data_IF_848499938193
#
_entry.id   IF_848499938193
#
_cell.length_a   1.000
_cell.length_b   1.000
_cell.length_c   1.000
_cell.angle_alpha   90.00
_cell.angle_beta   90.00
_cell.angle_gamma   90.00
#
_symmetry.space_group_name_H-M   'P 1'
#
loop_
_entity.id
_entity.type
_entity.pdbx_description
1 polymer ?
#
# COMPACT_ATOMS: atom_id res chain seq x y z
N UNK A 1 -26.37 -19.22 33.12
CA UNK A 1 -25.92 -18.98 31.72
C UNK A 1 -25.45 -20.48 31.76
N UNK A 2 -25.95 -21.24 30.70
CA UNK A 2 -25.79 -23.13 30.93
C UNK A 2 -24.84 -23.27 29.94
N UNK A 3 -23.98 -24.10 31.22
CA UNK A 3 -22.34 -24.70 30.74
C UNK A 3 -22.69 -25.67 29.78
N UNK A 4 -23.71 -25.77 29.59
CA UNK A 4 -23.87 -26.97 29.03
C UNK A 4 -23.73 -26.66 27.41
N UNK A 5 -23.64 -25.00 26.74
CA UNK A 5 -23.44 -24.88 25.32
C UNK A 5 -22.42 -24.31 25.45
N UNK A 6 -21.43 -24.32 26.37
CA UNK A 6 -20.06 -23.64 25.79
C UNK A 6 -19.03 -24.52 25.16
N UNK A 7 -18.90 -24.18 23.74
CA UNK A 7 -17.80 -24.32 23.19
C UNK A 7 -16.17 -24.17 23.78
N UNK A 8 -15.46 -25.05 24.38
CA UNK A 8 -13.65 -24.56 24.87
C UNK A 8 -13.05 -24.47 23.72
N UNK A 9 -13.35 -23.40 22.94
CA UNK A 9 -12.70 -23.05 21.41
C UNK A 9 -11.19 -22.55 22.45
N UNK A 10 -11.24 -21.46 23.20
CA UNK A 10 -10.50 -20.92 23.51
C UNK A 10 -8.93 -22.04 24.19
N UNK A 11 -9.61 -23.00 24.92
CA UNK A 11 -8.63 -24.18 25.41
C UNK A 11 -8.16 -24.96 24.22
N UNK A 12 -8.89 -24.90 23.35
CA UNK A 12 -8.45 -26.04 22.33
C UNK A 12 -7.05 -25.15 21.13
N UNK A 13 -7.37 -23.68 21.12
CA UNK A 13 -6.64 -22.65 20.31
C UNK A 13 -5.24 -22.77 21.95
N UNK A 14 -5.46 -22.60 22.55
CA UNK A 14 -4.64 -22.59 23.55
C UNK A 14 -3.53 -23.74 23.48
N UNK A 15 -4.03 -24.64 23.53
CA UNK A 15 -3.34 -25.76 24.08
C UNK A 15 -2.20 -25.86 22.04
N UNK A 16 -3.34 -25.34 21.18
CA UNK A 16 -2.49 -25.52 19.50
C UNK A 16 -1.64 -24.62 19.85
N UNK A 17 -1.73 -23.39 20.23
CA UNK A 17 -0.72 -22.67 20.00
C UNK A 17 0.40 -22.71 20.25
N UNK A 18 0.27 -23.65 22.47
CA UNK A 18 1.16 -24.06 22.78
C UNK A 18 1.99 -25.50 22.30
N UNK A 19 1.37 -26.37 21.76
CA UNK A 19 1.87 -27.52 20.97
C UNK A 19 2.82 -27.10 19.96
N UNK A 20 2.83 -26.11 18.95
CA UNK A 20 3.51 -25.12 18.17
C UNK A 20 4.68 -24.64 18.30
N UNK A 21 4.42 -23.52 19.54
CA UNK A 21 5.56 -23.16 20.53
C UNK A 21 6.84 -24.32 20.78
N UNK A 22 6.20 -25.43 20.94
CA UNK A 22 6.95 -26.29 21.81
C UNK A 22 7.46 -27.12 20.76
N UNK A 23 7.03 -27.50 19.53
CA UNK A 23 7.11 -27.88 18.04
C UNK A 23 8.31 -27.32 17.48
N UNK A 24 8.22 -25.80 17.57
CA UNK A 24 8.54 -25.20 16.47
C UNK A 24 9.57 -23.56 17.08
N UNK A 25 10.03 -24.09 18.54
CA UNK A 25 10.79 -23.08 19.69
C UNK A 25 12.08 -22.78 18.82
N UNK A 26 13.00 -23.70 18.21
CA UNK A 26 13.85 -23.15 18.25
C UNK A 26 13.48 -22.70 16.52
N UNK A 27 12.58 -23.10 15.40
CA UNK A 27 12.87 -21.82 14.33
C UNK A 27 12.58 -20.37 14.79
N UNK A 28 11.68 -20.36 16.00
CA UNK A 28 10.95 -19.30 16.32
C UNK A 28 12.35 -18.36 16.50
N UNK A 29 13.08 -18.67 17.66
CA UNK A 29 14.16 -18.30 18.30
C UNK A 29 15.20 -17.72 17.14
N UNK A 30 15.55 -18.53 16.09
CA UNK A 30 15.85 -18.16 14.82
C UNK A 30 15.55 -16.67 14.09
N UNK A 31 14.23 -16.88 14.16
CA UNK A 31 13.33 -15.68 13.47
C UNK A 31 13.08 -14.53 14.21
N UNK A 32 13.20 -14.68 15.89
CA UNK A 32 13.66 -13.66 16.77
C UNK A 32 14.91 -12.97 16.62
N UNK A 33 16.06 -13.87 16.69
CA UNK A 33 17.36 -13.26 16.57
C UNK A 33 17.41 -12.70 14.97
N UNK A 34 16.78 -12.75 13.92
CA UNK A 34 16.97 -12.21 12.50
C UNK A 34 16.25 -11.00 12.44
N UNK A 35 14.94 -11.28 13.16
CA UNK A 35 13.91 -9.58 13.20
C UNK A 35 14.70 -8.89 14.07
N UNK A 36 14.90 -9.09 15.56
CA UNK A 36 15.42 -8.47 16.19
C UNK A 36 17.06 -7.90 15.72
N UNK A 37 17.89 -8.41 15.18
CA UNK A 37 19.08 -8.22 14.95
C UNK A 37 18.65 -7.67 13.53
N UNK A 38 18.34 -7.38 12.82
CA UNK A 38 17.52 -6.71 11.95
C UNK A 38 16.97 -5.25 12.06
N UNK A 39 16.10 -5.50 12.83
CA UNK A 39 15.31 -4.08 13.35
C UNK A 39 16.30 -3.39 14.04
N UNK A 40 17.42 -3.79 15.30
CA UNK A 40 18.06 -3.12 15.77
C UNK A 40 19.36 -2.65 14.72
N UNK A 41 19.75 -2.97 13.97
CA UNK A 41 20.84 -2.84 12.93
C UNK A 41 20.17 -1.30 11.99
N UNK A 42 19.02 -1.41 11.68
CA UNK A 42 18.04 -0.94 11.08
C UNK A 42 17.64 1.00 11.54
N UNK A 43 17.37 0.45 13.16
CA UNK A 43 17.50 1.27 13.98
C UNK A 43 18.74 2.21 14.15
N UNK A 44 20.01 1.46 14.38
CA UNK A 44 20.88 2.02 14.85
C UNK A 44 21.49 2.55 13.64
N UNK A 45 21.34 2.63 11.88
CA UNK A 45 21.49 3.01 11.14
C UNK A 45 20.71 4.14 10.67
N UNK A 46 19.53 4.54 11.21
CA UNK A 46 18.93 5.88 11.73
C UNK A 46 18.47 6.63 12.59
N UNK A 47 19.26 6.17 13.65
CA UNK A 47 19.25 7.05 15.07
C UNK A 47 20.71 7.46 15.25
N UNK A 48 21.46 6.67 14.76
CA UNK A 48 23.32 7.12 15.37
C UNK A 48 23.30 8.16 14.43
N UNK A 49 23.66 8.15 13.31
CA UNK A 49 23.68 9.38 12.81
C UNK A 49 23.19 10.93 13.13
N UNK A 50 24.04 12.00 12.80
CA UNK A 50 23.23 13.08 13.41
C UNK A 50 21.94 13.23 12.42
N UNK A 51 20.76 14.01 13.19
CA UNK A 51 19.98 14.43 12.17
C UNK A 51 19.94 14.99 10.60
N UNK A 52 20.42 15.60 10.83
CA UNK A 52 20.90 16.24 9.94
C UNK A 52 21.20 15.50 8.61
N UNK A 53 21.73 14.10 8.60
CA UNK A 53 22.47 13.47 8.00
C UNK A 53 21.18 12.51 7.38
N UNK A 54 20.55 12.29 8.15
CA UNK A 54 19.33 10.82 7.49
C UNK A 54 18.34 11.67 6.89
N UNK A 55 18.25 13.10 7.74
CA UNK A 55 17.00 14.02 6.62
C UNK A 55 17.48 14.62 5.45
N UNK A 56 19.10 14.43 4.72
CA UNK A 56 19.63 14.86 3.38
C UNK A 56 19.09 13.42 2.96
N UNK A 57 19.33 12.21 3.54
CA UNK A 57 19.21 10.88 2.80
C UNK A 57 17.52 10.76 2.56
N UNK A 58 16.79 11.25 3.39
CA UNK A 58 15.49 10.57 3.22
C UNK A 58 15.11 11.92 2.19
N UNK A 59 15.61 13.09 2.07
CA UNK A 59 15.32 14.19 1.31
C UNK A 59 15.64 14.07 -0.47
N UNK A 60 17.28 13.14 -0.17
CA UNK A 60 17.56 12.59 -1.32
C UNK A 60 16.48 11.46 -2.08
N UNK A 61 16.12 10.54 -1.27
CA UNK A 61 15.20 9.45 -1.85
C UNK A 61 13.96 10.46 -2.41
N UNK A 62 13.38 11.55 -1.47
CA UNK A 62 12.26 11.51 -1.85
C UNK A 62 12.10 12.79 -3.17
N UNK A 63 13.23 13.54 -3.58
CA UNK A 63 14.01 13.88 -4.85
C UNK A 63 13.99 13.22 -5.79
N UNK A 64 14.41 12.09 -5.98
CA UNK A 64 14.20 11.17 -6.98
C UNK A 64 13.19 10.17 -7.29
N UNK A 65 11.84 10.35 -6.44
CA UNK A 65 10.82 9.45 -6.77
C UNK A 65 9.53 10.81 -7.31
N UNK A 66 9.49 12.31 -6.20
CA UNK A 66 8.77 13.19 -7.00
C UNK A 66 9.05 14.23 -6.80
N UNK A 67 10.78 14.66 -7.38
CA UNK A 67 11.30 15.79 -7.35
C UNK A 67 11.04 16.63 -6.42
N UNK A 68 11.97 18.45 -6.69
CA UNK A 68 12.02 18.98 -5.06
C UNK A 68 11.19 19.70 -4.32
N UNK A 69 9.78 19.44 -5.07
CA UNK A 69 8.56 19.48 -3.64
C UNK A 69 8.38 18.72 -2.44
N UNK A 70 8.56 17.27 -3.01
CA UNK A 70 8.39 16.61 -2.29
C UNK A 70 9.62 16.21 -1.34
N UNK A 71 10.96 16.69 -1.59
CA UNK A 71 12.37 16.62 -1.01
C UNK A 71 12.13 17.62 -0.16
N UNK A 72 11.67 18.65 -0.12
CA UNK A 72 11.80 20.06 0.84
C UNK A 72 10.64 19.90 1.54
N UNK A 73 9.51 19.23 1.20
CA UNK A 73 8.77 19.18 2.15
C UNK A 73 8.63 17.86 3.59
N UNK A 74 9.52 16.56 2.87
CA UNK A 74 9.97 15.80 3.78
C UNK A 74 11.23 16.68 4.84
N UNK A 75 11.92 17.02 4.08
CA UNK A 75 13.33 17.90 5.27
C UNK A 75 12.16 18.57 6.13
N UNK A 76 11.27 19.81 5.46
CA UNK A 76 10.52 20.17 6.53
C UNK A 76 10.10 19.51 7.66
N UNK A 77 9.20 18.30 7.28
CA UNK A 77 8.54 17.74 8.22
C UNK A 77 9.41 17.38 9.07
N UNK A 78 10.59 16.24 8.83
CA UNK A 78 11.52 15.60 9.72
C UNK A 78 12.12 16.90 10.78
N UNK A 79 12.39 18.02 10.27
CA UNK A 79 12.75 18.90 11.02
C UNK A 79 12.00 19.44 12.33
N UNK A 80 10.64 18.95 11.95
CA UNK A 80 9.02 19.64 13.02
C UNK A 80 9.33 18.01 13.98
N UNK A 81 9.18 17.38 13.69
CA UNK A 81 9.99 15.99 14.09
C UNK A 81 10.86 16.27 15.01
N UNK A 82 11.89 16.70 14.89
CA UNK A 82 13.43 17.57 15.66
C UNK A 82 13.15 17.96 16.74
N UNK A 83 12.45 19.18 16.12
CA UNK A 83 12.10 20.04 16.60
C UNK A 83 10.51 20.34 17.92
N UNK A 84 10.51 18.96 17.66
CA UNK A 84 9.38 18.87 18.69
C UNK A 84 9.97 17.43 19.97
N UNK A 85 11.12 17.24 19.77
CA UNK A 85 11.86 16.02 20.60
C UNK A 85 11.34 14.56 20.49
N UNK A 86 10.88 14.43 18.60
CA UNK A 86 10.10 12.91 18.69
C UNK A 86 10.67 12.36 17.60
N UNK A 87 12.40 12.67 17.48
CA UNK A 87 12.87 12.17 16.39
C UNK A 87 13.72 10.56 16.67
N UNK A 88 14.21 9.95 18.35
CA UNK A 88 14.16 8.41 17.97
C UNK A 88 13.11 7.58 18.24
N UNK A 89 11.68 8.25 18.90
CA UNK A 89 10.40 7.60 18.49
C UNK A 89 10.07 7.02 17.13
N UNK A 90 10.34 8.12 16.12
CA UNK A 90 10.12 8.72 15.09
C UNK A 90 10.70 7.40 14.02
N UNK A 91 12.58 7.56 14.39
CA UNK A 91 13.42 6.42 13.64
C UNK A 91 12.83 4.81 14.34
N UNK A 92 12.35 4.51 15.45
CA UNK A 92 12.08 3.50 15.66
C UNK A 92 11.20 3.09 14.86
N UNK A 93 9.95 3.87 14.69
CA UNK A 93 8.97 3.47 13.98
C UNK A 93 9.03 3.32 12.74
N UNK A 94 10.28 4.31 12.04
CA UNK A 94 10.65 4.27 10.91
C UNK A 94 11.21 2.60 10.38
N UNK A 95 12.08 2.48 11.55
CA UNK A 95 12.81 0.77 11.03
C UNK A 95 12.17 -0.03 10.88
N UNK A 96 11.16 -0.11 12.10
CA UNK A 96 9.84 -1.16 12.77
C UNK A 96 9.13 -1.29 10.78
N UNK A 97 8.32 0.09 10.47
CA UNK A 97 7.30 0.05 9.20
C UNK A 97 7.77 -0.47 8.19
N UNK A 98 9.36 -0.23 8.14
CA UNK A 98 9.94 -0.34 6.77
C UNK A 98 10.19 -1.94 6.26
N UNK A 99 10.80 -2.06 7.38
CA UNK A 99 11.25 -4.09 7.58
C UNK A 99 10.17 -4.69 7.89
N UNK A 100 9.03 -4.10 8.60
CA UNK A 100 7.92 -5.42 8.19
C UNK A 100 7.16 -4.92 6.83
N UNK A 101 6.87 -3.84 6.04
CA UNK A 101 6.38 -3.83 4.77
C UNK A 101 7.56 -4.60 3.84
N UNK A 102 9.13 -4.03 4.28
CA UNK A 102 8.92 -5.36 2.66
C UNK A 102 9.23 -6.88 3.35
N UNK A 103 9.33 -7.22 4.39
CA UNK A 103 9.10 -8.58 4.95
C UNK A 103 7.81 -8.96 4.08
N UNK A 104 6.28 -8.18 4.40
CA UNK A 104 5.11 -7.68 3.90
C UNK A 104 5.15 -8.21 1.99
N UNK A 105 5.66 -7.33 1.77
CA UNK A 105 6.03 -7.47 0.12
C UNK A 105 6.56 -8.25 -0.62
N UNK A 106 7.45 -8.95 0.16
CA UNK A 106 8.16 -10.05 -0.21
C UNK A 106 7.56 -11.25 0.22
N UNK A 107 6.63 -11.34 0.88
CA UNK A 107 5.56 -12.39 1.00
C UNK A 107 4.53 -12.39 0.25
N UNK A 108 3.87 -11.21 0.22
CA UNK A 108 2.29 -10.76 -0.36
C UNK A 108 2.56 -10.94 -2.01
N UNK A 109 3.47 -10.24 -2.58
CA UNK A 109 3.67 -10.50 -4.23
C UNK A 109 3.78 -12.04 -5.18
N UNK A 110 4.78 -12.44 -4.35
CA UNK A 110 4.90 -13.90 -4.50
C UNK A 110 3.42 -15.08 -4.17
N UNK A 111 2.75 -14.63 -3.25
CA UNK A 111 1.38 -15.35 -3.08
C UNK A 111 0.61 -14.76 -3.95
N UNK A 112 0.27 -13.59 -4.80
CA UNK A 112 -0.53 -12.98 -4.81
C UNK A 112 -0.30 -13.45 -6.48
N UNK A 113 0.74 -13.76 -6.96
CA UNK A 113 0.72 -14.01 -7.89
C UNK A 113 0.86 -15.64 -8.42
N UNK A 114 1.27 -16.23 -7.13
CA UNK A 114 0.59 -17.79 -7.42
C UNK A 114 -0.85 -17.87 -7.08
N UNK A 115 -1.54 -17.38 -6.31
CA UNK A 115 -2.89 -17.05 -6.55
C UNK A 115 -3.75 -16.85 -8.31
N UNK A 116 -3.05 -15.99 -8.70
CA UNK A 116 -3.02 -15.34 -9.80
C UNK A 116 -3.45 -16.51 -10.89
N UNK A 117 -2.32 -17.40 -10.53
CA UNK A 117 -2.22 -18.78 -11.65
C UNK A 117 -3.07 -19.92 -11.28
N UNK A 118 -3.75 -19.77 -10.03
CA UNK A 118 -4.21 -20.95 -9.85
C UNK A 118 -5.83 -21.03 -9.24
N UNK A 119 -6.62 -21.15 -9.57
CA UNK A 119 -8.19 -20.52 -9.17
C UNK A 119 -8.00 -21.39 -8.13
N UNK A 120 -7.30 -22.87 -7.32
CA UNK A 120 -7.51 -23.68 -5.99
C UNK A 120 -6.82 -22.65 -5.10
N UNK A 121 -5.96 -22.20 -5.71
CA UNK A 121 -4.86 -21.26 -4.58
C UNK A 121 -5.48 -20.00 -3.86
N UNK A 122 -6.51 -19.34 -5.05
CA UNK A 122 -6.98 -18.27 -4.77
C UNK A 122 -8.50 -18.46 -3.87
N UNK A 123 -8.90 -19.88 -3.94
CA UNK A 123 -9.77 -20.14 -3.49
C UNK A 123 -9.78 -20.29 -1.92
N UNK A 124 -8.65 -20.91 -1.68
CA UNK A 124 -8.04 -21.24 -0.44
C UNK A 124 -7.55 -19.97 0.65
N UNK A 125 -6.60 -19.15 -0.53
CA UNK A 125 -5.94 -17.88 -0.11
C UNK A 125 -7.17 -17.05 0.50
N UNK A 126 -8.03 -16.43 -0.42
CA UNK A 126 -9.23 -16.19 0.22
C UNK A 126 -9.90 -15.88 1.58
N UNK A 127 -9.99 -16.69 1.92
CA UNK A 127 -10.77 -16.95 3.50
C UNK A 127 -9.91 -16.38 4.22
N UNK A 128 -8.47 -17.23 4.12
CA UNK A 128 -7.79 -17.18 5.04
C UNK A 128 -7.35 -15.15 5.33
N UNK A 129 -6.96 -14.88 3.93
CA UNK A 129 -6.58 -13.48 4.09
C UNK A 129 -7.94 -12.62 4.50
N UNK A 130 -8.45 -12.65 4.56
CA UNK A 130 -10.22 -11.90 5.01
C UNK A 130 -9.92 -12.58 6.30
N UNK A 131 -10.07 -13.19 6.80
CA UNK A 131 -9.38 -13.64 8.40
C UNK A 131 -8.62 -12.67 8.74
N UNK A 132 -7.23 -12.74 8.08
CA UNK A 132 -6.44 -12.10 8.96
C UNK A 132 -6.64 -10.87 9.13
N UNK A 133 -6.87 -10.44 7.84
CA UNK A 133 -7.30 -8.82 7.87
C UNK A 133 -8.74 -8.36 8.60
N UNK A 134 -9.48 -9.39 8.66
CA UNK A 134 -10.73 -8.66 9.81
C UNK A 134 -10.72 -8.88 11.05
N UNK A 135 -9.92 -10.00 11.68
CA UNK A 135 -9.94 -10.09 13.40
C UNK A 135 -9.23 -8.79 13.67
N UNK A 136 -9.31 -8.65 15.14
CA UNK A 136 -8.45 -7.50 15.69
C UNK A 136 -7.33 -7.48 16.01
N UNK A 137 -6.31 -6.83 15.41
CA UNK A 137 -4.70 -7.10 15.71
C UNK A 137 -4.30 -7.56 17.28
N UNK A 138 -5.13 -7.22 18.01
CA UNK A 138 -4.74 -7.28 19.21
C UNK A 138 -4.42 -8.94 19.37
N UNK A 139 -5.75 -9.87 18.28
CA UNK A 139 -5.74 -11.35 18.59
C UNK A 139 -4.31 -11.82 17.94
N UNK A 140 -4.06 -11.03 17.23
CA UNK A 140 -2.70 -11.79 16.37
C UNK A 140 -1.65 -11.61 17.66
N UNK A 141 -1.71 -10.02 18.32
CA UNK A 141 -0.47 -10.27 19.47
C UNK A 141 -0.10 -10.99 20.70
N UNK A 142 -1.14 -11.80 20.97
CA UNK A 142 -1.36 -12.65 21.83
C UNK A 142 -0.37 -13.59 21.81
N UNK A 143 -0.55 -14.82 20.70
CA UNK A 143 0.41 -16.01 20.55
C UNK A 143 1.93 -15.05 20.22
N UNK A 144 2.29 -14.22 19.11
CA UNK A 144 3.14 -13.37 18.57
C UNK A 144 4.08 -12.83 20.27
N UNK A 145 3.12 -12.26 20.82
CA UNK A 145 4.42 -12.39 22.18
C UNK A 145 4.62 -13.36 23.12
N UNK A 146 3.96 -14.08 23.14
CA UNK A 146 3.55 -15.81 23.72
C UNK A 146 5.42 -16.23 23.21
N UNK A 147 5.40 -16.27 21.47
CA UNK A 147 6.71 -16.81 20.58
C UNK A 147 7.87 -16.01 20.81
N UNK A 148 7.62 -14.36 20.87
CA UNK A 148 8.44 -13.76 20.55
C UNK A 148 8.91 -12.90 21.77
N UNK A 149 8.10 -12.56 22.52
CA UNK A 149 8.46 -12.28 24.32
C UNK A 149 8.06 -10.17 24.00
N UNK A 150 8.11 -9.69 24.84
CA UNK A 150 7.94 -7.94 24.46
C UNK A 150 8.36 -7.53 24.15
N UNK A 151 8.24 -6.48 22.74
CA UNK A 151 9.76 -5.55 22.25
C UNK A 151 8.78 -5.24 20.69
N UNK A 152 9.67 -5.00 19.86
CA UNK A 152 9.44 -4.59 17.91
C UNK A 152 8.93 -5.95 17.52
N UNK A 153 9.76 -7.36 17.97
CA UNK A 153 9.32 -8.48 16.81
C UNK A 153 7.88 -8.69 16.87
N UNK A 154 7.32 -8.68 17.98
CA UNK A 154 5.76 -9.21 18.26
C UNK A 154 5.20 -8.23 17.02
N UNK A 155 5.36 -6.76 17.32
CA UNK A 155 4.79 -5.97 16.69
C UNK A 155 4.63 -5.68 15.03
N UNK A 156 6.26 -6.37 14.83
CA UNK A 156 6.69 -6.72 13.46
C UNK A 156 5.59 -7.99 12.73
N UNK A 157 5.37 -8.91 12.71
CA UNK A 157 5.16 -9.83 12.38
C UNK A 157 3.48 -9.81 12.83
N UNK A 158 2.81 -8.82 14.04
CA UNK A 158 1.51 -8.68 13.75
C UNK A 158 1.33 -7.80 12.62
N UNK A 159 2.10 -6.89 12.44
CA UNK A 159 2.04 -5.61 10.89
C UNK A 159 2.08 -6.62 9.96
N UNK A 160 3.28 -7.51 9.83
CA UNK A 160 3.21 -8.15 8.21
C UNK A 160 2.07 -9.24 7.79
N UNK A 161 1.24 -9.82 9.06
CA UNK A 161 0.22 -10.77 9.17
C UNK A 161 -0.59 -9.52 8.72
N UNK A 162 -1.42 -8.48 9.30
CA UNK A 162 -2.49 -7.51 8.86
C UNK A 162 -2.19 -6.79 7.67
N UNK A 163 -1.34 -7.00 7.10
CA UNK A 163 -0.74 -5.97 6.12
C UNK A 163 -1.00 -7.18 4.58
N UNK A 164 -0.53 -8.43 4.87
CA UNK A 164 -0.76 -9.22 4.06
C UNK A 164 -1.50 -9.26 2.85
N UNK A 165 -2.80 -8.91 3.37
CA UNK A 165 -4.60 -9.11 2.79
C UNK A 165 -4.68 -8.29 1.12
N UNK A 166 -3.88 -6.97 1.44
CA UNK A 166 -4.54 -6.00 0.07
C UNK A 166 -2.90 -6.52 -0.51
N UNK A 167 -1.98 -6.60 0.03
CA UNK A 167 -0.85 -7.03 -1.15
C UNK A 167 -1.05 -7.67 -2.13
N UNK A 168 -1.37 -9.36 -1.53
CA UNK A 168 -1.63 -9.71 -2.19
C UNK A 168 -2.82 -10.16 -3.19
N UNK A 169 -3.92 -9.57 -2.92
CA UNK A 169 -5.70 -9.52 -3.44
C UNK A 169 -4.68 -8.33 -4.57
N UNK A 170 -4.24 -7.49 -4.59
CA UNK A 170 -4.55 -6.64 -5.64
C UNK A 170 -3.34 -6.44 -6.73
N UNK A 171 -2.25 -7.66 -6.24
CA UNK A 171 -1.63 -8.67 -7.11
C UNK A 171 -2.03 -9.84 -7.80
N UNK A 172 -2.87 -10.55 -7.37
CA UNK A 172 -4.02 -11.31 -7.88
C UNK A 172 -5.01 -10.73 -8.96
N UNK A 173 -5.22 -9.50 -8.38
CA UNK A 173 -6.38 -8.64 -9.41
C UNK A 173 -5.81 -8.32 -10.56
N UNK A 174 -4.21 -7.62 -10.14
CA UNK A 174 -3.70 -7.27 -11.51
C UNK A 174 -3.63 -7.70 -12.17
N UNK A 175 -2.83 -9.37 -11.85
CA UNK A 175 -2.49 -10.32 -12.91
C UNK A 175 -3.69 -10.63 -13.57
N UNK A 176 -4.60 -11.08 -13.31
CA UNK A 176 -6.16 -11.88 -13.42
C UNK A 176 -6.83 -10.52 -14.67
N UNK A 177 -6.90 -9.23 -14.43
CA UNK A 177 -6.94 -7.90 -14.94
C UNK A 177 -6.35 -7.76 -16.77
N UNK A 178 -5.26 -8.63 -16.22
CA UNK A 178 -4.54 -8.45 -17.76
C UNK A 178 -5.87 -8.55 -19.05
N UNK A 179 -5.75 -8.15 -20.41
CA UNK A 179 -6.67 -8.51 -21.38
C UNK A 179 -6.20 -10.08 -21.95
N UNK A 180 -7.24 -10.88 -21.65
CA UNK A 180 -7.44 -12.24 -22.59
C UNK A 180 -6.83 -12.20 -23.60
N UNK A 181 -6.91 -11.11 -24.73
CA UNK A 181 -6.82 -11.10 -26.19
C UNK A 181 -5.07 -10.51 -26.53
N UNK A 182 -4.59 -9.92 -25.25
CA UNK A 182 -3.23 -9.93 -25.36
C UNK A 182 -2.45 -11.20 -24.89
N UNK A 183 -3.00 -12.12 -24.02
CA UNK A 183 -2.28 -12.84 -23.40
C UNK A 183 -2.63 -13.98 -24.37
N UNK A 184 -3.57 -14.17 -24.82
CA UNK A 184 -3.91 -15.47 -26.13
C UNK A 184 -2.87 -15.07 -27.58
N UNK A 185 -3.03 -13.58 -27.65
CA UNK A 185 -1.62 -13.29 -28.72
C UNK A 185 -0.52 -13.57 -28.53
N UNK A 186 0.18 -13.44 -27.21
CA UNK A 186 1.59 -14.24 -26.80
C UNK A 186 1.34 -15.58 -26.94
N UNK A 187 -0.10 -16.43 -26.40
CA UNK A 187 0.07 -17.57 -26.66
C UNK A 187 0.23 -18.27 -28.28
N UNK A 188 -0.47 -17.19 -29.46
CA UNK A 188 -0.46 -17.22 -30.69
C UNK A 188 1.14 -17.67 -31.32
N UNK A 189 1.99 -16.55 -30.75
CA UNK A 189 3.12 -16.38 -31.27
C UNK A 189 4.03 -17.55 -30.27
N UNK A 190 3.56 -18.12 -29.79
CA UNK A 190 4.36 -19.55 -29.56
C UNK A 190 4.96 -19.23 -27.86
N UNK A 191 4.65 -18.19 -27.10
CA UNK A 191 5.08 -18.22 -25.99
C UNK A 191 4.40 -18.88 -24.59
N UNK A 192 5.51 -19.65 -24.08
CA UNK A 192 5.49 -20.32 -22.51
C UNK A 192 4.52 -19.57 -21.94
N UNK A 193 3.87 -19.86 -20.91
CA UNK A 193 2.77 -19.43 -19.75
C UNK A 193 3.65 -18.84 -18.66
N UNK A 194 5.15 -19.42 -18.49
CA UNK A 194 5.76 -18.55 -17.86
C UNK A 194 6.68 -17.30 -18.52
N UNK A 195 6.57 -16.93 -20.01
CA UNK A 195 7.07 -16.25 -20.97
C UNK A 195 5.74 -15.21 -20.67
N UNK A 196 4.58 -14.95 -20.87
CA UNK A 196 3.52 -14.93 -20.70
C UNK A 196 3.05 -13.71 -19.81
N UNK A 197 3.44 -14.99 -18.67
CA UNK A 197 3.73 -14.21 -17.09
C UNK A 197 4.38 -13.12 -17.02
N UNK A 198 5.88 -13.41 -17.58
CA UNK A 198 6.87 -12.54 -17.12
C UNK A 198 7.22 -11.34 -17.72
N UNK A 199 6.70 -11.39 -19.33
CA UNK A 199 7.05 -10.32 -19.97
C UNK A 199 5.63 -9.63 -20.55
N UNK A 200 4.65 -10.32 -20.35
CA UNK A 200 2.65 -9.52 -20.46
C UNK A 200 2.18 -9.38 -19.60
N UNK A 201 1.61 -10.28 -18.43
CA UNK A 201 1.35 -9.76 -17.17
C UNK A 201 1.89 -9.31 -15.82
N UNK A 202 2.72 -9.46 -15.93
CA UNK A 202 3.70 -8.73 -14.71
C UNK A 202 3.74 -7.46 -15.37
N UNK A 203 4.17 -7.07 -16.47
CA UNK A 203 4.59 -5.52 -16.64
C UNK A 203 3.41 -4.97 -16.86
N UNK A 204 1.97 -5.32 -16.97
CA UNK A 204 0.73 -5.20 -17.44
C UNK A 204 -0.05 -4.49 -15.95
N UNK A 205 0.59 -5.63 -15.17
CA UNK A 205 -0.14 -5.56 -13.64
C UNK A 205 0.66 -4.66 -12.60
N UNK A 206 1.97 -4.27 -13.24
CA UNK A 206 2.84 -3.56 -12.52
C UNK A 206 1.94 -2.44 -11.11
N UNK A 207 1.04 -1.35 -12.21
CA UNK A 207 0.72 -0.13 -11.69
C UNK A 207 -0.66 -0.82 -10.71
N UNK A 208 -1.12 -2.72 -10.58
CA UNK A 208 -1.85 -2.76 -9.41
C UNK A 208 -1.29 -3.63 -8.31
N UNK A 209 0.20 -3.95 -8.96
CA UNK A 209 0.77 -4.74 -7.61
C UNK A 209 1.55 -3.36 -6.77
N UNK A 210 1.65 -2.47 -7.58
CA UNK A 210 2.27 -1.20 -6.59
C UNK A 210 1.60 -0.35 -6.06
N UNK A 211 -0.13 -0.48 -6.55
CA UNK A 211 -1.32 -0.36 -5.67
C UNK A 211 -1.15 -0.88 -4.31
N UNK A 212 -1.09 -2.48 -4.47
CA UNK A 212 -0.85 -2.89 -3.37
C UNK A 212 0.35 -3.04 -2.22
N UNK A 213 1.73 -2.73 -3.00
CA UNK A 213 2.76 -2.60 -1.82
C UNK A 213 2.68 -0.92 -1.34
N UNK A 214 1.68 -0.35 -1.97
CA UNK A 214 1.14 1.04 -1.29
C UNK A 214 0.40 0.73 -0.02
N UNK A 215 -0.44 0.04 -0.12
CA UNK A 215 -1.88 -0.70 0.60
C UNK A 215 -0.90 -1.38 2.50
N UNK A 216 -0.01 -2.23 1.75
CA UNK A 216 1.10 -2.87 2.14
C UNK A 216 1.71 -1.72 3.55
N UNK A 217 2.30 -0.96 2.97
CA UNK A 217 3.06 0.34 3.69
C UNK A 217 2.16 1.11 4.55
N UNK A 218 1.45 1.65 4.00
CA UNK A 218 0.32 2.03 4.99
C UNK A 218 -0.13 1.62 5.97
N UNK A 219 -1.06 0.26 5.62
CA UNK A 219 -1.74 -0.38 6.83
C UNK A 219 0.00 -0.85 8.14
N UNK A 220 1.06 -0.89 7.18
CA UNK A 220 1.96 -1.36 8.20
C UNK A 220 2.34 0.33 9.32
N UNK A 221 2.15 1.19 8.55
CA UNK A 221 2.35 2.48 9.16
C UNK A 221 1.33 2.54 10.81
N UNK A 222 -0.43 1.91 9.87
CA UNK A 222 -1.41 2.09 10.82
C UNK A 222 -1.30 1.13 11.91
N UNK A 223 -0.07 0.52 12.15
CA UNK A 223 -0.43 -0.28 12.90
C UNK A 223 1.22 0.13 14.14
N UNK A 224 1.61 1.16 13.94
CA UNK A 224 3.04 1.79 14.64
C UNK A 224 2.35 1.57 16.15
N UNK A 225 0.82 2.36 16.50
CA UNK A 225 0.21 2.30 18.05
C UNK A 225 0.48 1.21 18.62
N UNK A 226 -0.13 0.26 17.58
CA UNK A 226 -0.49 -1.24 18.51
C UNK A 226 0.55 -2.22 18.68
N UNK A 227 1.48 -1.52 17.45
CA UNK A 227 3.06 -2.17 18.01
C UNK A 227 3.75 -1.98 19.30
N UNK A 228 3.41 -0.43 19.51
CA UNK A 228 3.77 0.17 20.50
C UNK A 228 3.04 -0.43 21.87
N UNK A 229 1.99 -0.80 21.97
CA UNK A 229 1.12 -1.08 22.96
C UNK A 229 2.00 -2.26 23.83
N UNK A 230 2.87 -3.04 22.53
CA UNK A 230 3.44 -4.42 22.98
C UNK A 230 4.93 -4.32 23.11
N UNK A 231 5.46 -3.41 23.61
CA UNK A 231 6.86 -2.86 24.30
C UNK A 231 7.75 -2.46 22.59
N UNK A 232 7.10 -2.52 21.58
CA UNK A 232 7.93 -2.09 20.41
C UNK A 232 8.28 -0.50 20.46
N UNK A 233 7.64 0.00 21.60
CA UNK A 233 8.11 1.94 21.85
C UNK A 233 7.53 2.38 20.76
N UNK A 234 9.18 3.24 20.20
CA UNK A 234 9.10 4.48 19.25
C UNK A 234 7.60 5.45 18.80
N UNK A 235 7.08 6.05 18.38
CA UNK A 235 6.00 6.81 18.12
C UNK A 235 4.35 6.15 18.48
N UNK A 236 4.27 4.96 18.42
CA UNK A 236 3.48 4.38 19.29
C UNK A 236 3.25 3.89 20.46
N UNK A 237 4.48 3.79 20.53
CA UNK A 237 4.84 3.62 22.47
C UNK A 237 4.49 5.20 23.08
N UNK A 238 4.53 6.70 22.55
CA UNK A 238 4.68 7.86 23.03
C UNK A 238 2.72 7.91 22.86
N UNK A 239 2.45 7.87 21.68
CA UNK A 239 0.79 7.82 21.86
C UNK A 239 0.13 6.73 22.70
N UNK A 240 0.80 5.81 23.44
CA UNK A 240 -0.12 5.20 24.44
C UNK A 240 -0.14 5.52 25.82
N UNK A 241 1.35 5.78 25.70
CA UNK A 241 1.67 6.63 26.95
C UNK A 241 0.81 8.22 27.67
N UNK A 242 1.01 8.77 26.24
CA UNK A 242 -0.15 10.02 26.35
C UNK A 242 -1.36 10.03 26.36
N UNK A 243 -2.14 8.72 25.76
CA UNK A 243 -3.47 8.00 26.36
C UNK A 243 -3.32 7.46 28.06
N UNK A 244 -2.65 6.79 28.48
CA UNK A 244 -2.30 6.37 29.61
C UNK A 244 -2.14 7.19 30.78
N UNK A 245 -1.83 8.47 30.37
CA UNK A 245 -1.45 9.68 31.49
C UNK A 245 -1.81 11.05 31.43
N UNK A 246 -2.94 10.78 30.08
CA UNK A 246 -3.69 11.98 29.62
C UNK A 246 -2.82 13.33 29.25
N UNK A 247 -1.84 12.86 28.67
CA UNK A 247 -0.57 14.00 28.47
C UNK A 247 -0.90 14.74 26.83
N UNK A 248 -1.95 15.21 27.04
CA UNK A 248 -2.17 16.52 25.52
C UNK A 248 -0.43 16.69 24.73
N UNK A 249 0.10 17.28 25.14
CA UNK A 249 1.41 17.90 24.92
C UNK A 249 1.98 16.97 24.23
N UNK A 250 2.28 15.52 25.34
CA UNK A 250 2.93 14.43 24.27
C UNK A 250 2.02 13.43 23.42
N UNK A 251 0.90 14.04 23.50
CA UNK A 251 -0.02 12.85 22.23
C UNK A 251 -0.25 13.87 20.98
N UNK A 252 0.13 15.08 20.91
CA UNK A 252 -0.15 15.88 20.33
C UNK A 252 1.69 16.20 18.88
N UNK A 253 2.16 16.06 19.92
CA UNK A 253 3.89 15.92 19.48
C UNK A 253 3.95 14.59 18.94
N UNK A 254 3.89 13.65 19.06
CA UNK A 254 4.24 12.01 18.81
C UNK A 254 2.91 12.14 17.86
N UNK A 255 2.03 12.19 18.17
CA UNK A 255 0.64 12.03 16.29
C UNK A 255 1.03 12.84 15.82
N UNK A 256 1.38 14.35 15.84
CA UNK A 256 1.93 14.89 14.42
C UNK A 256 2.75 14.54 13.87
N UNK A 257 4.29 13.85 14.65
CA UNK A 257 4.93 12.77 14.31
C UNK A 257 4.94 11.74 12.99
N UNK A 258 3.77 11.14 13.84
CA UNK A 258 3.48 9.82 12.95
C UNK A 258 2.79 10.29 11.64
N UNK A 259 1.99 11.61 11.52
CA UNK A 259 1.18 12.12 10.71
C UNK A 259 2.23 12.58 8.85
N UNK A 260 3.47 13.13 10.35
CA UNK A 260 4.83 13.60 9.03
C UNK A 260 4.97 12.66 8.61
N UNK A 261 5.42 10.95 9.19
CA UNK A 261 6.38 9.86 8.68
C UNK A 261 5.07 9.59 7.29
N UNK A 262 3.51 9.29 7.97
CA UNK A 262 2.57 9.05 7.03
C UNK A 262 2.76 9.63 5.45
N UNK A 263 2.59 10.98 5.42
CA UNK A 263 2.99 11.44 4.40
C UNK A 263 4.16 11.48 3.60
N UNK A 264 5.18 11.24 4.47
CA UNK A 264 6.06 10.82 3.50
C UNK A 264 6.36 9.55 3.14
N UNK A 265 6.15 8.43 3.64
CA UNK A 265 6.18 7.43 3.09
C UNK A 265 5.16 7.22 2.11
N UNK A 266 3.43 7.92 1.97
CA UNK A 266 2.98 7.33 1.26
C UNK A 266 3.18 8.30 -0.14
N UNK A 267 3.84 9.48 0.05
CA UNK A 267 4.23 10.32 -1.37
C UNK A 267 4.92 9.45 -2.00
N UNK A 268 6.39 9.17 -0.84
CA UNK A 268 6.91 8.52 -1.79
C UNK A 268 7.09 7.24 -2.18
N UNK A 269 6.34 6.86 -2.08
CA UNK A 269 5.57 5.77 -2.36
C UNK A 269 4.87 5.41 -3.73
N UNK A 270 3.86 6.40 -3.60
CA UNK A 270 2.75 6.78 -4.70
C UNK A 270 3.80 7.30 -5.81
N UNK A 271 5.10 7.90 -5.26
CA UNK A 271 5.86 8.17 -6.51
C UNK A 271 6.42 7.20 -7.88
N UNK A 272 6.29 5.72 -7.00
CA UNK A 272 6.72 4.67 -8.16
C UNK A 272 5.54 3.89 -8.71
N UNK A 273 4.27 4.18 -7.72
CA UNK A 273 2.83 3.84 -8.51
C UNK A 273 2.64 3.94 -9.99
N UNK A 274 2.65 5.63 -9.81
CA UNK A 274 1.96 5.93 -11.12
C UNK A 274 2.78 6.31 -12.19
N UNK A 275 2.85 5.18 -13.17
CA UNK A 275 3.50 5.65 -14.76
C UNK A 275 3.13 7.39 -14.83
N UNK A 276 4.09 7.63 -15.43
CA UNK A 276 4.46 9.27 -16.21
C UNK A 276 3.38 9.18 -17.13
N UNK A 277 1.85 9.74 -16.83
CA UNK A 277 1.14 9.99 -18.11
C UNK A 277 2.08 11.51 -18.93
N UNK A 278 2.99 10.75 -19.67
CA UNK A 278 3.63 11.30 -20.77
C UNK A 278 2.15 12.31 -21.24
N UNK A 279 1.62 13.66 -20.68
CA UNK A 279 0.95 14.58 -21.06
C UNK A 279 0.77 14.44 -22.80
N UNK A 280 -0.37 14.28 -23.07
CA UNK A 280 -0.25 14.51 -24.83
C UNK A 280 0.54 15.69 -25.31
N UNK A 281 1.56 16.10 -25.82
CA UNK A 281 1.73 17.58 -26.32
C UNK A 281 0.96 17.31 -27.50
N UNK A 282 -0.31 18.40 -27.03
CA UNK A 282 -1.51 18.87 -27.68
C UNK A 282 -0.45 19.46 -28.86
N UNK A 283 -0.90 18.98 -29.98
CA UNK A 283 -0.63 19.60 -31.33
C UNK A 283 -0.75 21.63 -31.28
N UNK A 284 -0.30 22.41 -30.49
CA UNK A 284 0.16 23.86 -30.97
C UNK A 284 0.39 23.70 -32.20
N UNK A 285 0.99 23.18 -33.06
CA UNK A 285 1.40 22.80 -34.67
C UNK A 285 0.60 22.56 -35.49
N UNK A 286 -1.06 22.49 -35.11
CA UNK A 286 -1.81 21.66 -35.91
C UNK A 286 -2.90 22.90 -36.36
N UNK A 287 -2.57 23.90 -35.46
CA UNK A 287 -3.70 24.92 -35.79
C UNK A 287 -3.37 25.97 -36.81
N UNK A 288 -2.10 25.81 -37.26
CA UNK A 288 -1.57 26.52 -38.41
C UNK A 288 -1.44 25.95 -39.80
N UNK A 289 -1.89 25.05 -40.04
CA UNK A 289 -1.90 24.43 -41.13
C UNK A 289 -2.95 24.51 -41.72
N UNK A 290 -3.71 24.43 -42.88
CA UNK A 290 -5.36 24.24 -43.21
C UNK A 290 -5.89 24.59 -42.36
N UNK A 291 -6.01 25.68 -43.51
CA UNK A 291 -7.73 26.81 -44.18
C UNK A 291 -8.17 26.84 -45.34
N UNK A 292 -8.27 25.68 -45.73
CA UNK A 292 -8.50 25.86 -47.39
C UNK A 292 -9.93 26.87 -47.46
N UNK A 293 -9.95 28.21 -47.61
CA UNK A 293 -11.76 28.55 -47.77
C UNK A 293 -12.14 27.95 -48.59
N UNK A 294 -13.55 28.01 -47.97
CA UNK A 294 -14.80 27.15 -48.60
C UNK A 294 -15.26 27.87 -48.84
N UNK A 295 -15.52 27.44 -50.53
CA UNK A 295 -16.59 27.78 -51.27
C UNK A 295 -17.82 28.07 -50.88
N UNK A 296 -18.59 29.85 -51.53
CA UNK A 296 -19.61 29.14 -50.68
C UNK A 296 -20.65 28.73 -51.54
N UNK A 297 -22.12 28.55 -51.41
CA UNK A 297 -23.12 27.66 -52.57
C UNK A 297 -23.61 29.14 -53.03
N UNK A 298 -23.77 29.15 -54.49
CA UNK A 298 -24.77 30.40 -55.26
C UNK A 298 -26.16 30.07 -54.57
N UNK A 299 -26.88 31.38 -54.37
CA UNK A 299 -28.33 31.40 -54.30
C UNK A 299 -29.08 30.96 -55.30
N UNK A 300 -30.01 30.06 -55.52
CA UNK A 300 -31.49 29.37 -56.30
C UNK A 300 -31.75 30.15 -56.95
N UNK A 301 -32.08 30.48 -57.93
CA UNK A 301 -33.07 31.02 -58.82
C UNK A 301 -33.80 31.58 -58.31
N UNK A 302 -34.82 32.62 -58.57
CA UNK A 302 -36.03 33.04 -58.05
C UNK A 302 -37.39 31.95 -58.97
N UNK A 303 -38.39 31.53 -58.14
CA UNK A 303 -39.52 30.86 -58.80
C UNK A 303 -40.71 31.89 -59.10
N UNK A 304 -40.95 32.07 -60.02
CA UNK A 304 -42.29 33.10 -60.56
C UNK A 304 -43.65 32.95 -59.19
N UNK A 305 -44.30 34.30 -58.57
CA UNK A 305 -45.49 33.69 -57.69
C UNK A 305 -46.75 33.52 -59.15
N UNK A 306 -47.10 31.79 -58.84
CA UNK A 306 -48.73 32.04 -58.64
C UNK A 306 -49.53 32.64 -58.44
N UNK A 307 -50.89 33.63 -58.73
CA UNK A 307 -51.68 34.02 -58.10
C UNK A 307 -52.18 33.45 -58.00
N UNK A 308 -53.45 33.21 -56.90
CA UNK A 308 -54.45 33.13 -56.53
C UNK A 308 -55.36 32.20 -57.42
N UNK A 309 -56.21 31.33 -57.05
CA UNK A 309 -57.49 31.28 -57.44
C UNK A 309 -58.09 30.38 -56.10
N UNK A 310 -58.71 31.40 -55.24
CA UNK A 310 -59.96 30.74 -54.23
C UNK A 310 -61.26 30.78 -54.86
N UNK A 311 -62.17 30.10 -55.23
CA UNK A 311 -63.60 30.06 -55.56
C UNK A 311 -64.16 29.24 -53.81
N UNK A 312 -64.94 29.94 -53.48
CA UNK A 312 -65.81 28.85 -52.44
C UNK A 312 -66.80 28.38 -53.34
N UNK A 313 -66.98 27.17 -52.66
CA UNK A 313 -68.00 26.40 -52.50
C UNK A 313 -68.68 25.97 -51.47
N UNK A 314 -69.63 26.51 -51.25
CA UNK A 314 -71.18 26.32 -50.94
C UNK A 314 -71.94 25.24 -51.19
N UNK A 315 -71.91 24.19 -50.46
CA UNK A 315 -73.46 23.82 -50.14
C UNK A 315 -73.75 22.77 -48.98
#
# INVERSE_FOLDING_TARGET
MNEFFRLPLGDVVEAAVRWVIDALGGFFDVVAVIFGGLYDWLDASLSTPPFWAVILVIAAFAYWSRGLVLAVGSALGLLVIVAVGQWSNAMDSLALVILAAVVAIAIAVPLGIWAARSDRVSAVLRPVLDFLQTMPAFVYLIPAMLIFGVGPVPGMVATIVFALAPGVRLTELGIRGVDAEIVEAGHAFGASPGRILRQIQLPLAMPSIMAGVNQVIMLSLSMVVIAGMVGAGGLGGAVVQSLSRIDIALGVEAGLSVVILAMILDRVTSGFAVPRERRPQTSRDAATAESPAVEQPQPAASIPDLADDRQPVTV
#
